data_IF_042032203559
#
_entry.id   IF_042032203559
#
_cell.length_a   1.000
_cell.length_b   1.000
_cell.length_c   1.000
_cell.angle_alpha   90.00
_cell.angle_beta   90.00
_cell.angle_gamma   90.00
#
_symmetry.space_group_name_H-M   'P 1'
#
loop_
_entity.id
_entity.type
_entity.pdbx_description
1 polymer ?
#
# COMPACT_ATOMS: atom_id res chain seq x y z
N UNK A 1 0.22 32.12 5.74
CA UNK A 1 1.99 33.15 6.16
C UNK A 1 2.74 32.42 4.99
N UNK A 2 3.25 33.08 3.96
CA UNK A 2 4.26 32.44 2.97
C UNK A 2 5.73 32.08 3.42
N UNK A 3 5.89 30.29 3.31
CA UNK A 3 7.10 30.13 4.52
C UNK A 3 8.27 30.13 3.40
N UNK A 4 9.08 30.66 3.65
CA UNK A 4 10.58 30.48 2.79
C UNK A 4 10.84 29.44 3.32
N UNK A 5 11.26 28.99 1.99
CA UNK A 5 11.63 27.76 1.74
C UNK A 5 13.12 27.50 2.37
N UNK A 6 13.95 26.39 2.73
CA UNK A 6 15.31 26.50 2.82
C UNK A 6 15.76 26.66 1.28
N UNK A 7 16.56 27.55 1.14
CA UNK A 7 17.93 27.78 0.62
C UNK A 7 17.99 26.49 -0.21
N UNK A 8 18.68 25.31 0.10
CA UNK A 8 19.15 24.37 0.05
C UNK A 8 18.03 23.32 -0.32
N UNK A 9 16.99 23.76 0.45
CA UNK A 9 15.70 22.61 -0.24
C UNK A 9 15.10 22.64 -1.61
N UNK A 10 15.20 24.50 -1.63
CA UNK A 10 14.91 24.90 -2.99
C UNK A 10 16.18 24.95 -4.13
N UNK A 11 17.16 24.81 -4.05
CA UNK A 11 17.98 24.25 -4.91
C UNK A 11 18.32 22.96 -5.45
N UNK A 12 18.28 21.91 -4.57
CA UNK A 12 17.53 20.45 -4.70
C UNK A 12 16.08 20.12 -5.41
N UNK A 13 14.97 20.41 -4.85
CA UNK A 13 14.36 20.33 -5.87
C UNK A 13 14.46 21.10 -7.30
N UNK A 14 14.57 22.19 -7.59
CA UNK A 14 15.11 23.02 -8.52
C UNK A 14 15.71 21.79 -9.62
N UNK A 15 17.10 21.51 -8.88
CA UNK A 15 18.02 20.36 -9.14
C UNK A 15 17.57 19.15 -10.28
N UNK A 16 16.44 18.80 -9.56
CA UNK A 16 15.62 17.40 -9.74
C UNK A 16 15.01 17.66 -10.91
N UNK A 17 13.70 18.75 -11.00
CA UNK A 17 12.85 18.94 -11.73
C UNK A 17 13.88 19.29 -13.05
N UNK A 18 14.75 20.34 -13.09
CA UNK A 18 15.65 20.14 -14.77
C UNK A 18 16.40 18.82 -15.08
N UNK A 19 16.54 18.01 -13.85
CA UNK A 19 16.65 16.69 -14.49
C UNK A 19 15.92 16.09 -15.42
N UNK A 20 14.78 15.89 -15.01
CA UNK A 20 13.73 15.40 -14.46
C UNK A 20 12.89 15.38 -16.07
N UNK A 21 12.83 17.05 -16.06
CA UNK A 21 11.97 17.98 -17.05
C UNK A 21 11.53 16.96 -17.75
N UNK A 22 12.49 16.69 -18.81
CA UNK A 22 11.97 15.39 -20.50
C UNK A 22 11.36 14.05 -19.51
N UNK A 23 11.87 13.49 -18.90
CA UNK A 23 11.39 12.13 -18.73
C UNK A 23 9.88 12.22 -17.77
N UNK A 24 9.56 13.56 -16.73
CA UNK A 24 8.42 13.85 -16.01
C UNK A 24 7.31 14.45 -17.30
N UNK A 25 8.25 15.29 -18.29
CA UNK A 25 7.17 15.69 -19.43
C UNK A 25 6.39 14.21 -20.40
N UNK A 26 7.11 13.05 -20.43
CA UNK A 26 7.31 12.13 -21.07
C UNK A 26 5.90 11.48 -20.55
N UNK A 27 6.34 11.07 -19.03
CA UNK A 27 5.35 10.16 -18.34
C UNK A 27 3.71 11.10 -18.40
N UNK A 28 3.74 12.41 -17.42
CA UNK A 28 2.74 13.46 -17.72
C UNK A 28 1.91 13.06 -18.90
N UNK A 29 2.63 13.20 -20.36
CA UNK A 29 1.52 13.24 -21.23
C UNK A 29 1.43 11.57 -21.64
N UNK A 30 1.97 10.27 -21.07
CA UNK A 30 1.28 9.15 -21.05
C UNK A 30 0.08 9.07 -20.22
N UNK A 31 -0.05 9.69 -19.08
CA UNK A 31 -1.00 9.79 -17.94
C UNK A 31 -1.76 10.31 -18.74
N UNK A 32 -2.26 11.99 -19.46
CA UNK A 32 -2.99 12.56 -19.74
C UNK A 32 -3.57 11.83 -20.58
N UNK A 33 -3.06 10.75 -21.59
CA UNK A 33 -3.79 9.90 -22.64
C UNK A 33 -4.61 8.71 -22.33
N UNK A 34 -3.91 8.47 -20.82
CA UNK A 34 -5.04 7.46 -20.31
C UNK A 34 -5.59 7.44 -19.69
N UNK A 35 -5.68 8.90 -18.99
CA UNK A 35 -6.49 9.80 -18.14
C UNK A 35 -8.30 9.33 -18.90
N UNK A 36 -9.45 9.28 -18.43
CA UNK A 36 -10.94 9.12 -19.04
C UNK A 36 -11.40 10.05 -18.10
N UNK A 37 -12.43 10.90 -18.50
CA UNK A 37 -13.81 11.25 -17.45
C UNK A 37 -14.65 10.53 -17.70
N UNK A 38 -14.79 9.33 -17.99
CA UNK A 38 -15.82 7.85 -18.22
C UNK A 38 -14.94 7.13 -17.58
N UNK A 39 -15.74 6.01 -16.68
CA UNK A 39 -15.41 4.94 -16.16
C UNK A 39 -14.51 3.75 -17.26
N UNK A 40 -13.49 3.59 -17.31
CA UNK A 40 -12.17 3.50 -18.68
C UNK A 40 -12.52 2.05 -19.01
N UNK A 41 -13.41 0.83 -18.27
CA UNK A 41 -14.39 -0.44 -18.85
C UNK A 41 -14.91 0.22 -19.35
N UNK A 42 -15.70 1.02 -19.65
CA UNK A 42 -16.95 1.37 -20.74
C UNK A 42 -16.19 0.66 -22.46
N UNK A 43 -14.98 1.20 -22.00
CA UNK A 43 -13.93 0.80 -23.92
C UNK A 43 -14.27 -0.86 -23.90
N UNK A 44 -14.18 -1.68 -22.72
CA UNK A 44 -14.05 -3.26 -22.87
C UNK A 44 -15.50 -3.55 -23.78
N UNK A 45 -14.71 -4.58 -24.22
CA UNK A 45 -16.21 -5.74 -25.03
C UNK A 45 -17.02 -6.37 -23.84
N UNK A 46 -18.28 -6.64 -24.22
CA UNK A 46 -19.86 -7.26 -23.37
C UNK A 46 -18.74 -8.52 -22.76
N UNK A 47 -18.33 -9.15 -23.65
CA UNK A 47 -17.32 -10.26 -22.95
C UNK A 47 -16.37 -10.23 -21.92
N UNK A 48 -15.18 -9.08 -22.14
CA UNK A 48 -14.40 -8.99 -21.01
C UNK A 48 -15.30 -8.33 -19.73
N UNK A 49 -16.17 -7.71 -19.78
CA UNK A 49 -17.02 -7.16 -18.73
C UNK A 49 -17.73 -8.05 -18.31
N UNK A 50 -18.22 -9.38 -18.73
CA UNK A 50 -19.00 -10.69 -18.11
C UNK A 50 -17.72 -11.16 -17.27
N UNK A 51 -16.82 -11.51 -18.05
CA UNK A 51 -15.10 -12.64 -17.01
C UNK A 51 -14.86 -11.60 -16.06
N UNK A 52 -14.85 -10.27 -16.29
CA UNK A 52 -14.38 -9.06 -15.07
C UNK A 52 -15.70 -9.09 -13.74
N UNK A 53 -17.15 -9.30 -14.07
CA UNK A 53 -17.54 -9.15 -13.38
C UNK A 53 -18.62 -10.34 -12.84
N UNK A 54 -18.52 -11.70 -13.67
CA UNK A 54 -19.73 -12.92 -13.19
C UNK A 54 -19.70 -13.06 -11.99
N UNK A 55 -18.70 -13.15 -11.20
CA UNK A 55 -18.45 -13.66 -9.76
C UNK A 55 -18.90 -12.84 -8.67
N UNK A 56 -18.95 -11.49 -8.80
CA UNK A 56 -19.38 -10.36 -8.64
C UNK A 56 -20.84 -10.70 -7.78
N UNK A 57 -21.04 -10.17 -6.56
CA UNK A 57 -22.77 -9.94 -6.20
C UNK A 57 -23.69 -9.68 -7.09
N UNK A 58 -24.69 -9.52 -6.99
CA UNK A 58 -25.56 -9.28 -7.99
C UNK A 58 -26.54 -8.11 -7.78
N UNK A 59 -26.19 -7.46 -6.89
CA UNK A 59 -26.13 -5.83 -6.14
C UNK A 59 -24.77 -5.26 -7.07
N UNK A 60 -23.85 -5.38 -6.68
CA UNK A 60 -22.46 -5.11 -7.33
C UNK A 60 -22.72 -4.96 -9.10
N UNK A 61 -22.83 -6.26 -9.60
CA UNK A 61 -22.93 -6.39 -11.09
C UNK A 61 -24.05 -5.55 -11.87
N UNK A 62 -25.13 -4.75 -11.28
CA UNK A 62 -26.04 -4.31 -11.67
C UNK A 62 -24.75 -2.80 -11.62
N UNK A 63 -23.97 -2.25 -10.51
CA UNK A 63 -23.84 -1.17 -10.56
C UNK A 63 -22.10 -1.03 -11.63
N UNK A 64 -21.60 -1.97 -11.61
CA UNK A 64 -20.50 -2.09 -12.74
C UNK A 64 -20.89 -2.86 -14.21
N UNK A 65 -21.74 -2.97 -14.15
CA UNK A 65 -23.27 -3.11 -15.72
C UNK A 65 -23.15 -1.49 -16.25
N UNK A 66 -23.84 -1.05 -15.48
CA UNK A 66 -24.43 0.29 -15.67
C UNK A 66 -23.53 1.62 -16.12
N UNK A 67 -22.07 1.23 -15.25
CA UNK A 67 -21.34 2.54 -15.80
C UNK A 67 -21.46 3.51 -15.26
N UNK A 68 -21.97 3.41 -13.42
CA UNK A 68 -22.62 4.45 -13.21
C UNK A 68 -21.54 4.96 -11.77
N UNK A 69 -20.42 3.65 -11.11
CA UNK A 69 -20.30 3.77 -10.22
C UNK A 69 -18.64 3.62 -10.09
N UNK A 70 -18.00 4.06 -9.47
CA UNK A 70 -16.12 3.84 -9.64
C UNK A 70 -16.08 2.28 -8.91
N UNK A 71 -15.11 1.56 -10.12
CA UNK A 71 -14.81 0.53 -9.51
C UNK A 71 -12.90 0.49 -8.78
N UNK A 72 -12.96 0.17 -7.72
CA UNK A 72 -11.72 0.26 -6.86
C UNK A 72 -11.10 -1.17 -6.83
N UNK A 73 -9.49 -0.96 -7.45
CA UNK A 73 -9.24 -2.32 -7.24
C UNK A 73 -8.45 -2.39 -5.73
N UNK A 74 -8.40 -3.59 -5.05
CA UNK A 74 -7.70 -3.97 -3.48
C UNK A 74 -6.42 -4.61 -4.31
N UNK A 75 -5.21 -4.51 -4.59
CA UNK A 75 -4.26 -4.58 -4.28
C UNK A 75 -3.66 -5.54 -3.30
N UNK A 76 -3.14 -6.22 -2.50
CA UNK A 76 -2.92 -7.13 -1.17
C UNK A 76 -1.65 -7.99 -0.88
N UNK A 77 -0.49 -7.52 -0.52
CA UNK A 77 0.37 -8.27 -0.14
C UNK A 77 0.35 -9.42 1.39
N UNK A 78 -0.86 -10.05 1.85
CA UNK A 78 -1.10 -10.58 2.75
C UNK A 78 -0.26 -12.16 2.41
N UNK A 79 -0.19 -12.76 4.02
CA UNK A 79 0.25 -14.15 4.02
C UNK A 79 -0.22 -14.28 5.51
N UNK A 80 -0.63 -15.33 5.98
CA UNK A 80 -1.02 -15.79 7.73
C UNK A 80 0.76 -15.41 8.65
N UNK A 81 1.85 -16.02 7.20
CA UNK A 81 2.93 -16.63 8.14
C UNK A 81 3.25 -15.60 8.71
N UNK A 82 3.22 -14.21 8.56
CA UNK A 82 3.95 -12.82 9.14
C UNK A 82 2.93 -12.30 10.02
N UNK A 83 3.11 -11.64 10.82
CA UNK A 83 2.01 -10.71 12.14
C UNK A 83 2.19 -9.16 11.35
N UNK A 84 3.08 -8.41 10.09
CA UNK A 84 3.01 -7.45 9.84
C UNK A 84 1.65 -7.84 8.56
N UNK A 85 1.44 -8.66 8.02
CA UNK A 85 0.72 -8.67 6.93
C UNK A 85 -0.63 -9.80 7.00
N UNK A 86 -0.74 -10.63 8.05
CA UNK A 86 -2.12 -11.17 8.67
C UNK A 86 -3.11 -10.56 9.13
N UNK A 87 -2.95 -8.82 9.44
CA UNK A 87 -3.90 -7.99 9.85
C UNK A 87 -5.02 -8.19 8.83
N UNK A 88 -4.29 -8.17 7.27
CA UNK A 88 -4.68 -7.75 5.77
C UNK A 88 -5.77 -8.49 5.28
N UNK A 89 -6.09 -9.65 6.06
CA UNK A 89 -7.14 -10.65 5.81
C UNK A 89 -8.08 -10.38 5.51
N UNK A 90 -8.66 -9.17 6.54
CA UNK A 90 -10.03 -8.94 6.70
C UNK A 90 -10.51 -7.18 6.48
N UNK A 91 -9.37 -6.89 5.85
CA UNK A 91 -9.11 -5.45 5.07
C UNK A 91 -9.76 -5.34 4.07
N UNK A 92 -10.14 -6.26 3.16
CA UNK A 92 -11.24 -6.36 1.79
C UNK A 92 -12.45 -6.19 1.85
N UNK A 93 -12.82 -6.91 3.22
CA UNK A 93 -14.46 -7.03 3.34
C UNK A 93 -14.42 -5.80 3.77
N UNK A 94 -13.90 -5.39 5.01
CA UNK A 94 -14.04 -3.68 5.16
C UNK A 94 -14.22 -2.75 4.31
N UNK A 95 -13.15 -2.84 3.60
CA UNK A 95 -13.32 -1.80 2.10
C UNK A 95 -14.42 -2.32 1.21
N UNK A 96 -14.44 -3.72 0.79
CA UNK A 96 -15.91 -3.51 -0.26
C UNK A 96 -17.15 -3.24 0.43
N UNK A 97 -17.48 -3.21 1.72
CA UNK A 97 -18.62 -2.96 2.98
C UNK A 97 -18.79 -1.31 2.73
N UNK A 98 -17.79 -0.84 3.08
CA UNK A 98 -17.51 0.94 2.69
C UNK A 98 -17.36 1.45 1.42
N UNK A 99 -16.57 0.81 0.76
CA UNK A 99 -17.23 1.71 -0.89
C UNK A 99 -18.29 1.13 -1.46
N UNK A 100 -19.14 0.56 -1.04
CA UNK A 100 -20.40 0.43 -1.21
C UNK A 100 -21.13 1.25 -0.69
N UNK A 101 -20.99 1.95 0.64
CA UNK A 101 -21.58 2.70 1.38
C UNK A 101 -20.84 3.82 1.20
N UNK A 102 -20.20 4.15 0.25
CA UNK A 102 -19.47 5.39 -0.56
C UNK A 102 -20.17 5.71 -1.91
N UNK A 103 -21.14 4.60 -2.59
CA UNK A 103 -21.69 4.60 -3.93
C UNK A 103 -20.01 4.19 -4.93
N UNK A 104 -19.62 3.54 -4.39
CA UNK A 104 -18.65 2.57 -5.36
C UNK A 104 -18.84 1.31 -5.16
N UNK A 105 -18.04 0.38 -6.19
CA UNK A 105 -17.46 -1.17 -5.61
C UNK A 105 -15.66 -0.88 -5.55
N UNK A 106 -15.55 -2.26 -4.80
CA UNK A 106 -14.24 -2.65 -5.31
C UNK A 106 -14.45 -4.12 -4.83
N UNK A 107 -13.21 -4.48 -6.01
CA UNK A 107 -13.13 -6.08 -6.26
C UNK A 107 -11.81 -6.28 -5.87
N UNK A 108 -11.35 -7.44 -5.58
CA UNK A 108 -9.94 -7.80 -5.21
C UNK A 108 -9.20 -8.13 -6.38
N UNK A 109 -8.35 -7.36 -6.87
CA UNK A 109 -7.38 -7.03 -8.06
C UNK A 109 -6.59 -8.02 -8.28
N UNK A 110 -5.73 -8.36 -7.25
CA UNK A 110 -4.53 -9.61 -6.89
C UNK A 110 -3.85 -9.68 -5.56
N UNK A 111 -3.15 -10.34 -5.57
CA UNK A 111 -1.87 -10.63 -4.56
C UNK A 111 -0.61 -10.44 -5.11
N UNK A 112 0.42 -9.61 -4.38
CA UNK A 112 1.51 -9.74 -4.52
C UNK A 112 2.47 -10.30 -3.58
N UNK A 113 3.62 -10.88 -3.90
CA UNK A 113 4.64 -11.74 -2.86
C UNK A 113 4.81 -10.79 -2.00
N UNK A 114 5.34 -11.07 -0.72
CA UNK A 114 5.06 -10.80 0.81
C UNK A 114 6.03 -11.59 1.16
N UNK A 115 7.34 -11.38 1.50
CA UNK A 115 8.91 -11.72 2.36
C UNK A 115 8.84 -11.00 3.33
N UNK A 116 9.32 -11.50 3.89
CA UNK A 116 9.80 -10.54 5.56
C UNK A 116 11.26 -11.00 5.32
N UNK A 117 12.14 -9.34 5.68
CA UNK A 117 13.84 -9.41 5.73
C UNK A 117 13.97 -9.95 7.51
N UNK A 118 13.08 -9.89 8.08
CA UNK A 118 13.68 -10.19 9.22
C UNK A 118 13.37 -11.50 9.70
N UNK A 119 12.74 -12.50 8.95
CA UNK A 119 12.60 -13.53 8.49
C UNK A 119 14.23 -14.36 8.17
N UNK A 120 14.06 -13.72 6.67
CA UNK A 120 15.49 -13.97 5.55
C UNK A 120 16.32 -13.62 6.38
N UNK A 121 16.70 -13.07 6.95
CA UNK A 121 18.04 -12.08 7.84
C UNK A 121 19.04 -13.40 7.99
N UNK A 122 20.37 -12.90 7.65
CA UNK A 122 21.68 -14.49 7.70
C UNK A 122 21.04 -15.73 7.04
N UNK A 123 19.99 -15.57 6.09
CA UNK A 123 19.63 -16.93 5.56
C UNK A 123 19.82 -16.73 3.78
N UNK A 124 19.77 -18.04 3.27
CA UNK A 124 20.10 -17.62 1.42
C UNK A 124 18.72 -17.21 0.93
N UNK A 125 17.85 -16.41 1.70
CA UNK A 125 16.10 -16.53 1.03
C UNK A 125 16.75 -14.92 0.89
N UNK A 126 17.35 -14.40 2.19
CA UNK A 126 18.07 -12.41 1.96
C UNK A 126 18.19 -12.46 0.39
N UNK A 127 19.09 -13.26 -0.73
CA UNK A 127 19.14 -12.72 -1.94
C UNK A 127 18.29 -12.48 -2.81
N UNK A 128 17.01 -13.19 -2.12
CA UNK A 128 15.61 -12.49 -3.25
C UNK A 128 15.26 -10.97 -2.02
N UNK A 129 15.56 -10.82 -1.12
CA UNK A 129 14.62 -9.53 -0.93
C UNK A 129 14.94 -8.18 -1.37
N UNK A 130 15.62 -8.03 -2.63
CA UNK A 130 15.77 -6.95 -3.32
C UNK A 130 14.81 -6.84 -4.48
N UNK A 131 14.77 -8.16 -4.93
CA UNK A 131 14.31 -8.77 -6.07
C UNK A 131 12.90 -8.77 -5.73
N UNK A 132 12.70 -9.49 -4.45
CA UNK A 132 10.76 -9.04 -4.26
C UNK A 132 10.37 -7.85 -4.97
N UNK A 133 11.11 -7.04 -4.72
CA UNK A 133 10.37 -5.18 -4.93
C UNK A 133 10.09 -5.35 -6.33
N UNK A 134 10.97 -5.56 -7.38
CA UNK A 134 11.01 -5.58 -8.74
C UNK A 134 9.55 -6.93 -9.37
N UNK A 135 9.51 -7.86 -8.80
CA UNK A 135 8.41 -8.49 -8.69
C UNK A 135 7.43 -8.24 -8.68
N UNK A 136 6.99 -7.52 -7.20
CA UNK A 136 5.65 -6.96 -6.60
C UNK A 136 5.23 -5.48 -7.23
N UNK A 137 6.23 -5.00 -7.97
CA UNK A 137 5.70 -3.79 -8.79
C UNK A 137 5.27 -4.46 -10.33
N UNK A 138 5.98 -5.51 -10.82
CA UNK A 138 5.28 -6.38 -11.72
C UNK A 138 3.79 -6.96 -11.48
N UNK A 139 4.00 -7.76 -10.36
CA UNK A 139 2.66 -8.43 -9.77
C UNK A 139 1.70 -6.99 -9.84
N UNK A 140 1.58 -5.98 -9.37
CA UNK A 140 1.00 -4.98 -9.18
C UNK A 140 0.30 -4.19 -10.30
N UNK A 141 0.97 -4.16 -11.74
CA UNK A 141 1.04 -3.80 -12.26
C UNK A 141 -0.08 -4.58 -13.19
N UNK A 142 0.30 -6.29 -13.12
CA UNK A 142 -0.18 -7.37 -14.23
C UNK A 142 -2.08 -7.17 -12.87
N UNK A 143 -1.99 -6.94 -12.07
CA UNK A 143 -3.35 -7.33 -11.14
C UNK A 143 -3.83 -5.51 -11.73
N UNK A 144 -3.58 -4.20 -12.21
CA UNK A 144 -4.32 -3.11 -12.77
C UNK A 144 -4.42 -3.45 -14.57
N UNK A 145 -3.48 -4.24 -15.10
CA UNK A 145 -3.57 -4.03 -16.43
C UNK A 145 -5.39 -4.80 -16.56
N UNK A 146 -5.85 -5.13 -16.29
CA UNK A 146 -7.47 -5.50 -16.50
C UNK A 146 -8.27 -4.20 -17.08
N UNK A 147 -7.60 -3.04 -17.32
CA UNK A 147 -8.29 -1.97 -17.43
C UNK A 147 -9.46 -1.79 -16.57
N UNK A 148 -10.16 -2.43 -15.52
CA UNK A 148 -11.39 -2.61 -15.45
C UNK A 148 -11.71 -1.43 -13.73
N UNK A 149 -10.94 -0.86 -13.18
CA UNK A 149 -10.68 -0.03 -12.00
C UNK A 149 -10.94 1.26 -12.50
N UNK A 150 -11.35 2.15 -11.51
CA UNK A 150 -11.27 3.73 -11.58
C UNK A 150 -10.45 4.42 -10.41
N UNK A 151 -9.76 3.63 -9.05
CA UNK A 151 -9.14 3.50 -8.36
C UNK A 151 -8.14 2.74 -7.28
N UNK A 152 -7.29 2.23 -6.74
CA UNK A 152 -6.87 1.58 -6.33
C UNK A 152 -6.48 1.33 -4.98
N UNK A 153 -6.93 0.81 -4.25
CA UNK A 153 -6.07 0.62 -2.92
C UNK A 153 -4.84 -0.18 -3.26
N UNK A 154 -3.73 -0.49 -2.38
CA UNK A 154 -2.74 -0.63 -2.37
C UNK A 154 -2.28 -1.36 -0.25
N UNK A 155 -2.35 -2.74 -0.36
CA UNK A 155 -2.54 -3.07 1.52
C UNK A 155 -1.01 -3.92 1.14
N UNK A 156 -0.21 -2.84 1.80
CA UNK A 156 1.27 -3.70 2.09
C UNK A 156 1.82 -2.73 3.46
N UNK A 157 2.84 -3.50 3.87
CA UNK A 157 3.62 -2.43 4.93
C UNK A 157 5.27 -2.64 5.17
N UNK A 158 5.58 -3.75 4.90
CA UNK A 158 7.08 -4.40 4.62
C UNK A 158 7.87 -3.59 3.48
N UNK A 159 9.49 -3.77 4.00
CA UNK A 159 10.55 -2.73 3.54
C UNK A 159 10.40 -3.29 2.04
N UNK A 160 10.34 -4.16 1.54
CA UNK A 160 10.60 -3.87 -0.28
C UNK A 160 8.81 -4.09 -0.72
N UNK A 161 7.87 -4.15 0.22
CA UNK A 161 6.57 -4.25 -0.35
C UNK A 161 5.87 -2.83 -1.21
N UNK A 162 6.34 -1.86 -0.08
CA UNK A 162 5.83 -0.52 -0.47
C UNK A 162 6.26 0.26 -1.56
N UNK A 163 7.42 -0.14 -1.73
CA UNK A 163 8.32 0.64 -2.97
C UNK A 163 8.04 -0.11 -4.35
N UNK A 164 8.05 -1.39 -3.89
CA UNK A 164 7.44 -2.59 -5.30
C UNK A 164 5.84 -2.16 -5.51
N UNK A 165 4.60 -2.15 -4.77
CA UNK A 165 3.71 -2.04 -4.93
C UNK A 165 3.67 0.16 -5.48
N UNK A 166 4.17 0.81 -5.60
CA UNK A 166 4.49 2.31 -5.77
C UNK A 166 5.10 2.39 -6.92
N UNK A 167 5.50 1.05 -7.49
CA UNK A 167 6.71 1.47 -8.65
C UNK A 167 5.50 0.74 -10.31
N UNK A 168 4.59 -0.32 -9.30
CA UNK A 168 3.43 -1.13 -10.38
C UNK A 168 2.22 0.34 -10.57
N UNK A 169 1.78 1.04 -8.96
CA UNK A 169 0.76 1.54 -9.72
C UNK A 169 1.26 3.09 -10.06
N UNK A 170 2.52 3.70 -10.10
CA UNK A 170 2.87 4.71 -10.99
C UNK A 170 3.13 3.91 -12.57
N UNK A 171 2.95 2.72 -12.79
CA UNK A 171 3.00 2.53 -14.14
C UNK A 171 1.52 3.01 -14.80
N UNK A 172 0.33 2.96 -13.41
CA UNK A 172 -0.85 3.13 -13.94
C UNK A 172 -1.21 4.73 -13.02
N UNK A 173 -0.17 5.43 -13.41
CA UNK A 173 -0.26 6.99 -12.73
C UNK A 173 -1.29 7.56 -13.08
N UNK A 174 -1.99 7.19 -13.94
CA UNK A 174 -3.66 8.20 -14.25
C UNK A 174 -4.53 7.50 -13.43
N UNK A 175 -4.54 6.47 -12.26
CA UNK A 175 -5.60 5.98 -11.27
C UNK A 175 -5.22 6.75 -9.92
N UNK A 176 -5.81 7.40 -9.18
CA UNK A 176 -5.72 7.61 -8.03
C UNK A 176 -5.67 5.88 -7.31
N UNK A 177 -4.55 6.19 -6.81
CA UNK A 177 -3.74 5.33 -5.81
C UNK A 177 -3.85 5.97 -3.90
N UNK A 178 -4.72 4.88 -2.92
CA UNK A 178 -4.22 5.44 -1.46
C UNK A 178 -3.50 3.40 -1.47
N UNK A 179 -2.61 4.09 -0.35
CA UNK A 179 -1.94 2.85 0.41
C UNK A 179 -2.38 2.66 1.93
N UNK A 180 -2.75 1.43 2.12
CA UNK A 180 -3.38 1.05 3.35
C UNK A 180 -2.29 -0.02 4.50
N UNK A 181 -1.92 0.53 5.39
CA UNK A 181 -0.77 0.04 6.53
C UNK A 181 -1.69 -0.52 6.90
N UNK A 182 -1.09 -2.16 7.32
CA UNK A 182 -1.90 -2.92 8.93
C UNK A 182 -1.73 -2.04 9.86
N UNK A 183 -0.48 -1.24 10.27
CA UNK A 183 0.42 -0.68 11.70
C UNK A 183 0.87 -1.51 12.14
N UNK A 184 1.43 -0.71 13.04
CA UNK A 184 2.92 -1.76 13.66
C UNK A 184 2.42 -2.43 14.76
N UNK A 185 2.65 -3.46 15.38
CA UNK A 185 2.36 -4.42 16.86
C UNK A 185 2.28 -2.72 17.65
N UNK A 186 1.83 -3.75 18.56
CA UNK A 186 1.93 -2.41 19.86
C UNK A 186 3.09 -2.87 21.07
N UNK A 187 3.89 -2.12 21.71
CA UNK A 187 5.27 -2.60 22.73
C UNK A 187 5.13 -3.61 23.09
N UNK A 188 6.47 -4.66 22.86
CA UNK A 188 6.66 -5.65 23.86
C UNK A 188 7.63 -5.61 24.90
N UNK A 189 8.16 -6.47 25.05
CA UNK A 189 9.39 -6.27 25.95
C UNK A 189 10.56 -5.05 25.37
N UNK A 190 10.61 -4.60 26.59
CA UNK A 190 12.03 -3.23 26.13
C UNK A 190 13.31 -3.77 25.61
N UNK A 191 14.04 -3.06 25.21
CA UNK A 191 14.97 -3.59 24.07
C UNK A 191 15.73 -3.73 24.82
N UNK A 192 16.40 -2.98 26.50
CA UNK A 192 17.57 -3.86 27.28
C UNK A 192 17.24 -5.19 27.53
N UNK A 193 15.95 -5.22 28.07
CA UNK A 193 16.12 -7.07 28.49
C UNK A 193 16.42 -8.00 27.31
N UNK A 194 15.52 -7.52 25.96
CA UNK A 194 16.08 -8.38 24.97
C UNK A 194 17.91 -8.33 24.67
N UNK A 195 18.69 -7.36 24.88
CA UNK A 195 19.86 -7.51 24.99
C UNK A 195 20.53 -8.30 25.86
N UNK A 196 20.04 -8.00 26.94
CA UNK A 196 20.66 -8.74 28.48
C UNK A 196 20.46 -10.30 28.16
N UNK A 197 19.41 -11.04 27.72
CA UNK A 197 18.98 -12.33 27.50
C UNK A 197 20.00 -12.77 26.03
N UNK A 198 19.98 -11.77 25.31
CA UNK A 198 21.39 -12.06 23.91
C UNK A 198 22.16 -12.28 24.58
N UNK A 199 22.74 -11.03 25.38
CA UNK A 199 24.55 -11.89 25.95
C UNK A 199 24.12 -12.75 27.23
N UNK A 200 23.30 -13.46 27.46
CA UNK A 200 23.50 -14.59 28.82
C UNK A 200 23.37 -15.75 27.52
N UNK A 201 22.37 -15.74 26.87
CA UNK A 201 22.55 -17.24 25.76
C UNK A 201 24.30 -16.99 25.32
N UNK A 202 25.03 -15.77 24.28
CA UNK A 202 25.76 -15.99 24.28
C UNK A 202 27.01 -16.28 24.80
N UNK A 203 27.02 -15.84 26.48
CA UNK A 203 27.70 -16.81 27.52
C UNK A 203 27.33 -17.96 27.89
N UNK A 204 26.19 -18.90 27.13
CA UNK A 204 25.63 -20.07 27.51
C UNK A 204 25.13 -19.83 28.93
N UNK A 205 24.75 -19.31 29.78
CA UNK A 205 24.05 -19.30 30.47
C UNK A 205 22.50 -19.67 30.55
N UNK A 206 21.64 -19.30 29.64
CA UNK A 206 20.52 -19.51 29.15
C UNK A 206 20.55 -20.73 28.20
N UNK A 207 19.65 -21.68 27.72
CA UNK A 207 19.40 -22.66 26.38
C UNK A 207 18.47 -21.92 25.48
N UNK A 208 18.37 -23.03 24.13
CA UNK A 208 17.59 -21.74 23.35
C UNK A 208 16.40 -22.12 23.43
N UNK A 209 15.75 -22.69 24.05
CA UNK A 209 14.20 -22.11 24.48
C UNK A 209 14.07 -20.99 25.33
N UNK A 210 14.71 -20.61 26.29
CA UNK A 210 14.72 -19.59 26.90
C UNK A 210 15.28 -18.35 25.90
N UNK A 211 15.95 -18.37 24.71
CA UNK A 211 16.38 -17.56 24.25
C UNK A 211 14.80 -17.05 23.41
N UNK A 212 14.33 -18.51 22.77
CA UNK A 212 13.15 -17.98 21.81
C UNK A 212 12.15 -17.80 22.41
N UNK A 213 11.41 -17.99 23.61
CA UNK A 213 10.43 -17.00 24.46
C UNK A 213 10.90 -15.68 24.34
N UNK A 214 12.10 -14.69 24.79
CA UNK A 214 12.22 -13.89 24.44
C UNK A 214 12.64 -13.25 23.79
N UNK A 215 12.73 -13.54 22.62
CA UNK A 215 12.13 -13.13 21.51
C UNK A 215 10.85 -13.40 20.62
N UNK A 216 10.08 -14.19 21.33
CA UNK A 216 8.69 -14.48 20.46
C UNK A 216 7.63 -13.03 21.64
N UNK A 217 7.88 -13.17 22.88
CA UNK A 217 7.65 -11.61 23.68
C UNK A 217 7.66 -10.36 22.75
N UNK A 218 9.18 -10.62 21.72
CA UNK A 218 9.55 -9.00 20.84
C UNK A 218 8.52 -9.32 20.00
N UNK A 219 8.29 -10.36 18.85
CA UNK A 219 7.22 -10.50 18.04
C UNK A 219 5.82 -10.99 18.59
N UNK A 220 5.36 -10.35 19.51
CA UNK A 220 4.39 -10.98 20.17
C UNK A 220 2.96 -10.84 19.63
N UNK A 221 2.99 -10.21 18.31
CA UNK A 221 1.29 -9.67 18.14
C UNK A 221 1.35 -9.37 16.53
N UNK A 222 0.02 -9.32 15.82
CA UNK A 222 0.11 -8.86 14.50
C UNK A 222 0.11 -7.32 14.72
N UNK A 223 0.90 -6.94 13.03
CA UNK A 223 1.62 -6.15 12.65
C UNK A 223 2.97 -5.76 12.76
N UNK A 224 3.59 -4.53 12.51
CA UNK A 224 5.10 -4.23 11.56
C UNK A 224 5.58 -4.12 12.93
N UNK A 225 7.33 -4.54 12.90
CA UNK A 225 8.17 -4.03 13.76
C UNK A 225 7.68 -2.84 14.34
N UNK A 226 8.13 -3.14 15.83
CA UNK A 226 7.98 -1.21 16.60
C UNK A 226 9.07 -0.87 16.51
N UNK A 227 9.84 -0.96 15.99
CA UNK A 227 11.20 0.38 15.65
C UNK A 227 11.80 0.93 14.41
N UNK A 228 12.07 1.72 14.24
CA UNK A 228 12.25 2.87 12.85
C UNK A 228 12.73 2.51 11.81
N UNK A 229 12.82 0.73 11.54
CA UNK A 229 13.32 0.48 10.21
C UNK A 229 12.58 0.72 9.43
N UNK A 230 13.00 -0.15 7.70
CA UNK A 230 12.23 0.71 6.21
C UNK A 230 11.35 0.02 6.53
N UNK A 231 10.44 -0.50 6.85
CA UNK A 231 8.69 -0.76 7.21
C UNK A 231 8.22 0.40 7.87
N UNK A 232 8.74 0.52 9.13
CA UNK A 232 8.16 2.20 9.50
C UNK A 232 8.32 3.41 8.80
N UNK A 233 9.71 3.36 8.43
CA UNK A 233 10.34 4.42 7.78
C UNK A 233 9.36 4.88 6.45
N UNK A 234 9.03 4.27 5.66
CA UNK A 234 8.47 3.53 4.17
C UNK A 234 6.97 4.05 4.96
N UNK A 235 5.98 3.98 5.70
CA UNK A 235 4.75 4.17 6.26
C UNK A 235 4.78 5.80 6.36
N UNK A 236 5.90 6.61 7.37
CA UNK A 236 5.97 7.69 6.81
C UNK A 236 6.28 8.63 6.13
N UNK A 237 6.96 7.93 5.04
CA UNK A 237 7.02 8.85 3.55
C UNK A 237 5.95 8.61 2.66
N UNK A 238 5.49 7.26 3.11
CA UNK A 238 4.26 6.96 2.02
C UNK A 238 3.08 8.57 2.66
N UNK A 239 2.87 8.95 3.91
CA UNK A 239 2.17 9.66 4.93
C UNK A 239 2.42 11.36 4.21
N UNK A 240 3.67 11.22 4.17
CA UNK A 240 4.37 12.83 4.04
C UNK A 240 4.42 13.08 2.23
N UNK A 241 4.39 12.46 1.63
CA UNK A 241 3.81 12.19 0.02
C UNK A 241 2.28 12.33 -0.09
N UNK A 242 1.72 12.26 0.95
CA UNK A 242 0.17 12.32 0.74
C UNK A 242 -0.89 11.18 0.01
N UNK A 243 0.21 9.74 -0.30
CA UNK A 243 -0.28 8.58 -0.42
C UNK A 243 -0.81 8.03 0.53
N UNK A 244 -1.60 8.29 2.10
CA UNK A 244 -1.65 7.98 3.03
C UNK A 244 -2.94 8.73 3.35
N UNK A 245 -4.47 8.21 3.84
CA UNK A 245 -5.07 8.88 4.89
C UNK A 245 -3.92 9.72 5.86
N UNK A 246 -4.19 10.88 6.29
CA UNK A 246 -3.19 11.72 7.23
C UNK A 246 -3.69 10.81 8.89
N UNK A 247 -2.58 10.65 9.93
CA UNK A 247 -2.51 9.85 11.19
C UNK A 247 -2.43 8.54 11.33
N UNK A 248 -2.43 7.89 9.68
CA UNK A 248 -2.47 6.16 9.35
C UNK A 248 -1.57 5.69 9.81
N UNK A 249 -0.36 5.72 9.56
CA UNK A 249 0.83 5.13 9.56
C UNK A 249 0.96 4.57 11.33
N UNK A 250 1.04 5.03 12.20
CA UNK A 250 1.36 4.04 12.94
C UNK A 250 0.16 3.64 14.06
N UNK A 251 -0.74 3.37 13.81
CA UNK A 251 -2.30 3.43 14.29
C UNK A 251 -1.88 1.33 14.46
N UNK A 252 -2.32 1.10 15.57
CA UNK A 252 -2.07 -0.47 15.62
C UNK A 252 -3.15 -1.51 14.93
N UNK A 253 -2.93 -2.14 14.66
CA UNK A 253 -4.04 -3.30 13.89
C UNK A 253 -5.25 -3.75 15.24
N UNK A 254 -6.33 -3.94 14.37
CA UNK A 254 -7.25 -4.19 15.49
C UNK A 254 -8.06 -3.35 15.97
N UNK A 255 -7.98 -1.95 16.05
CA UNK A 255 -8.35 -1.11 16.80
C UNK A 255 -9.24 -0.50 16.28
N UNK A 256 -10.52 0.33 16.76
CA UNK A 256 -11.43 0.83 15.95
C UNK A 256 -11.20 2.03 15.05
N UNK A 257 -10.12 2.43 15.87
CA UNK A 257 -9.46 3.57 14.82
C UNK A 257 -9.10 3.23 13.48
N UNK A 258 -8.24 2.20 13.59
CA UNK A 258 -7.92 1.42 12.39
C UNK A 258 -8.99 0.83 11.12
N UNK A 259 -10.15 0.15 12.08
CA UNK A 259 -10.99 0.23 11.26
C UNK A 259 -11.90 1.12 10.48
N UNK A 260 -11.56 2.46 11.19
CA UNK A 260 -12.51 3.70 10.45
C UNK A 260 -11.34 4.25 9.56
N UNK A 261 -10.04 4.26 9.67
CA UNK A 261 -9.34 5.12 8.68
C UNK A 261 -9.13 3.59 7.99
N UNK A 262 -9.65 2.36 7.61
CA UNK A 262 -9.30 1.59 6.32
C UNK A 262 -10.87 1.81 5.70
N UNK A 263 -11.86 2.31 6.30
CA UNK A 263 -13.10 2.27 5.57
C UNK A 263 -13.04 4.48 5.04
N UNK A 264 -12.71 4.96 5.81
CA UNK A 264 -12.31 6.14 5.47
C UNK A 264 -11.04 6.23 4.11
N UNK A 265 -10.11 5.43 4.04
CA UNK A 265 -9.65 5.12 2.49
C UNK A 265 -10.38 4.85 1.79
N UNK A 266 -11.36 3.51 1.60
CA UNK A 266 -12.21 3.16 0.18
C UNK A 266 -13.16 4.52 0.28
N UNK A 267 -13.70 5.28 0.99
CA UNK A 267 -14.64 6.40 0.82
C UNK A 267 -13.85 7.61 0.02
N UNK A 268 -12.63 7.58 0.54
CA UNK A 268 -11.68 9.15 -0.10
C UNK A 268 -11.55 8.11 -1.46
N UNK A 269 -11.19 6.74 -1.71
CA UNK A 269 -10.66 6.56 -3.37
C UNK A 269 -11.89 6.58 -4.02
N UNK A 270 -13.18 6.40 -3.50
CA UNK A 270 -14.17 6.53 -4.17
C UNK A 270 -14.11 8.10 -4.62
N UNK A 271 -14.24 8.86 -3.70
CA UNK A 271 -14.27 10.41 -4.03
C UNK A 271 -13.17 10.81 -5.02
N UNK A 272 -12.03 10.57 -4.67
CA UNK A 272 -10.99 10.83 -5.92
C UNK A 272 -10.98 10.44 -7.28
N UNK A 273 -11.66 9.66 -7.74
CA UNK A 273 -11.63 9.01 -8.98
C UNK A 273 -12.58 10.49 -10.04
N UNK A 274 -12.28 10.10 -11.53
CA UNK A 274 -12.37 10.95 -12.59
C UNK A 274 -14.04 11.10 -11.91
N UNK A 275 -14.72 10.63 -11.80
CA UNK A 275 -16.21 10.50 -11.58
C UNK A 275 -16.67 11.08 -10.60
N UNK A 276 -15.89 11.31 -9.69
CA UNK A 276 -16.04 12.46 -8.60
C UNK A 276 -15.67 13.69 -9.05
N UNK A 277 -15.75 14.79 -7.58
CA UNK A 277 -15.45 15.85 -8.37
C UNK A 277 -14.21 16.49 -7.65
N UNK A 278 -13.31 15.49 -7.58
CA UNK A 278 -11.64 15.88 -6.99
C UNK A 278 -10.85 14.79 -7.50
N UNK A 279 -10.95 14.79 -8.57
CA UNK A 279 -10.12 13.73 -9.25
C UNK A 279 -8.00 13.84 -9.27
N UNK A 280 -7.84 12.95 -8.41
CA UNK A 280 -6.16 12.94 -7.96
C UNK A 280 -5.12 12.09 -8.37
N UNK A 281 -4.99 11.59 -9.45
CA UNK A 281 -4.49 10.65 -9.52
C UNK A 281 -2.55 10.53 -8.94
N UNK A 282 -2.76 9.29 -9.05
CA UNK A 282 -1.07 9.61 -8.28
C UNK A 282 0.24 9.64 -9.25
N UNK A 283 0.07 9.74 -10.07
CA UNK A 283 1.29 10.58 -10.44
C UNK A 283 1.49 11.74 -11.25
N UNK A 284 0.54 12.41 -10.43
CA UNK A 284 0.13 14.02 -10.38
C UNK A 284 0.67 14.07 -8.76
N UNK A 285 0.32 13.38 -8.00
CA UNK A 285 0.88 13.67 -6.55
C UNK A 285 2.16 13.28 -6.04
N UNK A 286 2.63 11.93 -6.76
CA UNK A 286 4.24 11.97 -6.75
C UNK A 286 4.54 12.96 -7.63
N UNK A 287 5.26 13.78 -7.19
CA UNK A 287 5.74 14.92 -8.18
C UNK A 287 7.73 15.17 -7.09
N UNK A 288 8.48 16.16 -7.52
CA UNK A 288 9.67 16.79 -7.10
C UNK A 288 9.49 17.34 -5.68
N UNK A 289 8.30 17.82 -5.45
CA UNK A 289 8.17 18.45 -3.89
C UNK A 289 7.80 17.30 -2.46
N UNK A 290 7.07 16.00 -3.37
CA UNK A 290 6.52 15.38 -2.95
C UNK A 290 8.27 13.94 -2.39
#
# INVERSE_FOLDING_TARGET
MSVTLNPTLAAVTQRIQERSKKTRGDYLNRLEQSAQQEPIRKSLSCTNLAHAFAAAPASDKNWLKLFQRPNIAIISAYNDMLSAHQPLEDYPAIIKQAAREAGAVAQFAGGVPAMCDGVTQGQTGMELSLFSRDTIAMATAVALSHNSFDAALCLGVCDKIVPGLLMGALSFGHLPVIFVPAGPMPSGVPNSEKARIRQLFAQGKIGREELLEAEMQSYHGPGTCTFYGTANSNQLLMEIMGLHLPGTAFVNPGTDLREALTRATAQQAARITAQGNDYLPIGRIVDEKA
#
